data_IF_698117993431
#
_entry.id   IF_698117993431
#
_cell.length_a   1.000
_cell.length_b   1.000
_cell.length_c   1.000
_cell.angle_alpha   90.00
_cell.angle_beta   90.00
_cell.angle_gamma   90.00
#
_symmetry.space_group_name_H-M   'P 1'
#
loop_
_entity.id
_entity.type
_entity.pdbx_description
1 polymer ?
#
# COMPACT_ATOMS: atom_id res chain seq x y z
N UNK A 1 -15.16 -3.39 -10.27
CA UNK A 1 -14.50 -2.07 -10.48
C UNK A 1 -14.45 -1.23 -9.55
N UNK A 2 -15.27 -0.83 -8.67
CA UNK A 2 -15.45 -0.35 -7.56
C UNK A 2 -14.80 -0.75 -6.23
N UNK A 3 -15.55 -2.22 -5.85
CA UNK A 3 -15.51 -2.77 -4.94
C UNK A 3 -13.68 -3.44 -4.89
N UNK A 4 -13.15 -3.61 -5.88
CA UNK A 4 -11.90 -4.00 -5.86
C UNK A 4 -10.65 -2.88 -5.81
N UNK A 5 -10.97 -1.79 -6.08
CA UNK A 5 -10.32 -0.36 -6.04
C UNK A 5 -10.47 -0.20 -4.41
N UNK A 6 -12.09 -0.39 -3.44
CA UNK A 6 -11.91 -0.21 -1.97
C UNK A 6 -11.27 -1.39 -1.47
N UNK A 7 -10.87 -2.54 -1.93
CA UNK A 7 -9.92 -3.57 -1.22
C UNK A 7 -8.44 -3.36 -1.49
N UNK A 8 -7.98 -2.68 -2.81
CA UNK A 8 -7.02 -2.09 -2.78
C UNK A 8 -6.33 -1.33 -1.77
N UNK A 9 -7.11 -0.21 -1.74
CA UNK A 9 -7.23 1.03 -0.50
C UNK A 9 -6.91 0.39 0.97
N UNK A 10 -7.59 -0.39 0.84
CA UNK A 10 -8.01 -0.75 2.38
C UNK A 10 -6.75 -1.57 2.98
N UNK A 11 -6.12 -2.60 1.98
CA UNK A 11 -5.31 -3.28 2.15
C UNK A 11 -3.95 -2.26 2.36
N UNK A 12 -3.36 -1.35 1.19
CA UNK A 12 -2.52 -0.66 1.43
C UNK A 12 -2.59 -0.06 2.79
N UNK A 13 -3.66 0.84 3.34
CA UNK A 13 -3.75 1.46 4.66
C UNK A 13 -3.44 0.34 5.57
N UNK A 14 -3.81 -0.64 5.77
CA UNK A 14 -3.19 -1.60 6.92
C UNK A 14 -1.69 -1.80 6.93
N UNK A 15 -1.02 -2.09 5.08
CA UNK A 15 0.20 -2.36 5.51
C UNK A 15 0.83 -1.12 5.85
N UNK A 16 0.49 0.02 5.74
CA UNK A 16 0.71 1.54 6.06
C UNK A 16 1.13 1.46 7.63
N UNK A 17 0.05 1.18 8.30
CA UNK A 17 -0.52 0.86 9.82
C UNK A 17 0.21 0.30 10.60
N UNK A 18 0.84 -0.93 10.05
CA UNK A 18 1.23 -2.25 10.51
C UNK A 18 2.69 -1.84 10.31
N UNK A 19 3.49 -0.83 9.73
CA UNK A 19 4.99 -0.53 9.21
C UNK A 19 5.19 0.42 10.70
N UNK A 20 4.10 1.56 10.77
CA UNK A 20 3.92 2.92 11.50
C UNK A 20 3.89 1.86 12.79
N UNK A 21 3.12 1.01 13.35
CA UNK A 21 3.04 0.79 14.69
C UNK A 21 4.53 -0.43 15.09
N UNK A 22 4.75 -0.94 13.89
CA UNK A 22 6.24 -1.81 14.31
C UNK A 22 7.44 -1.02 14.60
N UNK A 23 7.36 0.64 13.71
CA UNK A 23 8.32 1.42 13.90
C UNK A 23 8.11 2.18 15.80
N UNK A 24 7.04 2.52 15.65
CA UNK A 24 6.81 3.40 16.99
C UNK A 24 6.96 1.88 18.52
N UNK A 25 7.20 0.75 18.12
CA UNK A 25 7.05 -0.31 19.19
C UNK A 25 8.67 -0.77 19.34
N UNK A 26 9.47 -0.18 17.94
CA UNK A 26 10.57 -0.62 17.98
C UNK A 26 11.11 -1.87 18.06
N UNK A 27 10.16 -2.68 17.25
CA UNK A 27 10.23 -3.50 16.45
C UNK A 27 11.46 -4.01 16.18
N UNK A 28 11.86 -5.47 16.29
CA UNK A 28 13.09 -5.98 15.34
C UNK A 28 13.34 -5.60 14.00
N UNK A 29 14.80 -4.65 13.31
CA UNK A 29 15.05 -4.62 12.25
C UNK A 29 14.41 -5.19 10.87
N UNK A 30 14.30 -6.47 11.21
CA UNK A 30 13.80 -7.67 10.17
C UNK A 30 12.71 -7.35 10.26
N UNK A 31 12.02 -7.47 11.14
CA UNK A 31 10.39 -7.05 11.13
C UNK A 31 9.92 -6.12 10.46
N UNK A 32 10.47 -4.71 10.96
CA UNK A 32 10.42 -3.63 9.66
C UNK A 32 10.76 -3.48 8.17
N UNK A 33 11.70 -4.23 7.85
CA UNK A 33 12.41 -4.45 7.12
C UNK A 33 11.32 -5.12 5.61
N UNK A 34 10.53 -6.10 6.56
CA UNK A 34 9.96 -7.07 6.17
C UNK A 34 7.88 -6.15 5.53
N UNK A 35 8.09 -5.15 6.57
CA UNK A 35 6.91 -4.76 6.30
C UNK A 35 7.39 -3.35 5.96
N UNK A 36 7.85 -2.93 5.26
CA UNK A 36 8.84 -1.75 4.80
C UNK A 36 8.68 -2.13 3.12
N UNK A 37 8.89 -3.65 2.96
CA UNK A 37 8.86 -4.43 1.49
C UNK A 37 7.44 -4.19 1.06
N UNK A 38 6.71 -4.93 2.12
CA UNK A 38 5.07 -5.08 1.86
C UNK A 38 4.48 -3.72 1.22
N UNK A 39 4.80 -2.59 2.57
CA UNK A 39 4.10 -1.38 1.96
C UNK A 39 5.06 -0.53 0.59
N UNK A 40 5.88 -0.91 -0.04
CA UNK A 40 6.95 -0.55 -1.17
C UNK A 40 5.50 -1.18 -2.10
N UNK A 41 6.18 -2.58 -2.48
CA UNK A 41 4.75 -3.41 -3.01
C UNK A 41 3.54 -2.72 -3.12
N UNK A 42 2.83 -2.53 -2.27
CA UNK A 42 1.35 -2.27 -2.03
C UNK A 42 1.45 -0.60 -2.90
N UNK A 43 2.56 0.07 -2.54
CA UNK A 43 2.79 1.84 -3.10
C UNK A 43 2.15 1.36 -4.71
N UNK A 44 3.20 0.22 -5.59
CA UNK A 44 3.14 0.55 -6.64
C UNK A 44 1.93 -0.05 -7.30
N UNK A 45 1.30 -0.65 -7.05
CA UNK A 45 0.04 -1.11 -7.13
C UNK A 45 -0.84 -0.10 -7.01
N UNK A 46 -1.07 0.81 -5.88
CA UNK A 46 -1.54 2.23 -5.94
C UNK A 46 -1.19 2.82 -7.57
N UNK A 47 0.18 3.38 -7.88
CA UNK A 47 0.35 3.77 -8.57
C UNK A 47 -0.16 3.25 -9.95
N UNK A 48 -0.53 2.11 -9.93
CA UNK A 48 -0.97 1.36 -11.06
C UNK A 48 -2.24 1.51 -11.40
N UNK A 49 -3.07 1.51 -9.84
CA UNK A 49 -4.57 2.01 -10.33
C UNK A 49 -4.73 3.83 -10.78
N UNK A 50 -3.91 4.40 -10.01
CA UNK A 50 -3.68 5.87 -10.79
C UNK A 50 -3.93 6.39 -11.72
N UNK A 51 -2.65 5.89 -12.33
CA UNK A 51 -2.49 5.35 -13.94
C UNK A 51 -3.47 4.86 -14.65
N UNK A 52 -4.34 4.02 -14.46
CA UNK A 52 -5.36 3.41 -15.45
C UNK A 52 -6.37 4.21 -15.45
N UNK A 53 -6.52 5.13 -14.07
CA UNK A 53 -8.22 5.53 -13.70
C UNK A 53 -7.48 7.16 -14.63
N UNK A 54 -6.49 7.48 -14.80
CA UNK A 54 -6.34 8.32 -15.57
C UNK A 54 -6.13 8.14 -17.12
N UNK A 55 -5.81 7.22 -17.57
CA UNK A 55 -6.08 7.17 -18.79
C UNK A 55 -7.06 6.70 -19.32
N UNK A 56 -8.25 6.08 -18.38
CA UNK A 56 -9.64 6.54 -18.79
C UNK A 56 -10.42 8.02 -18.73
N UNK A 57 -10.05 8.74 -18.03
CA UNK A 57 -9.84 9.97 -17.95
C UNK A 57 -9.62 10.65 -19.32
N UNK A 58 -8.60 10.44 -20.22
CA UNK A 58 -8.17 10.98 -21.41
C UNK A 58 -8.52 10.16 -22.71
N UNK A 59 -9.10 8.96 -22.12
CA UNK A 59 -9.71 8.67 -23.71
C UNK A 59 -11.47 8.93 -23.64
#
# INVERSE_FOLDING_TARGET
>A
MADDTRKLLKIFGVAVTNLEDAIDRKAPREEIMKLDQEVAERTREIIALVERLRSRRIA
#
